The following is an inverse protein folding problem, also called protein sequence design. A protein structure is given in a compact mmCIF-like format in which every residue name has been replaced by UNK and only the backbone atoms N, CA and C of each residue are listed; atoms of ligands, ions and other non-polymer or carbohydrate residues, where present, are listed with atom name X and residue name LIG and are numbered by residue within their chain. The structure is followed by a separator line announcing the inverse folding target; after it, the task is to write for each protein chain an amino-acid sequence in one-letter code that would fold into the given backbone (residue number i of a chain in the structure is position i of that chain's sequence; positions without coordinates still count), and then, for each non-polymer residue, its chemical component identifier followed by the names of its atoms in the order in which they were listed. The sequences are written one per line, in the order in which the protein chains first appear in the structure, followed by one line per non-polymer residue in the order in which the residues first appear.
data_IF_304690655058
#
_entry.id   IF_304690655058
#
_cell.length_a   1.000
_cell.length_b   1.000
_cell.length_c   1.000
_cell.angle_alpha   90.00
_cell.angle_beta   90.00
_cell.angle_gamma   90.00
#
_symmetry.space_group_name_H-M   'P 1'
#
loop_
_entity.id
_entity.type
_entity.pdbx_description
1 polymer ?
#
# COMPACT_ATOMS: atom_id res chain seq x y z
N UNK A 1 -5.30 -13.04 -24.34
CA UNK A 1 -4.99 -11.81 -23.92
C UNK A 1 -5.42 -11.41 -22.45
N UNK A 2 -4.90 -11.52 -21.29
CA UNK A 2 -5.20 -11.30 -20.02
C UNK A 2 -5.14 -10.28 -19.71
N UNK A 3 -6.27 -9.77 -18.71
CA UNK A 3 -6.58 -8.41 -18.31
C UNK A 3 -6.62 -8.65 -16.75
N UNK A 4 -5.82 -7.56 -15.93
CA UNK A 4 -5.89 -7.29 -14.84
C UNK A 4 -6.13 -6.15 -14.22
N UNK A 5 -6.48 -5.79 -13.17
CA UNK A 5 -6.52 -4.64 -12.36
C UNK A 5 -4.71 -4.54 -11.54
N UNK A 6 -4.41 -2.84 -12.23
CA UNK A 6 -3.24 -2.57 -11.14
C UNK A 6 -4.06 -1.33 -10.10
N UNK A 7 -3.41 -1.34 -9.15
CA UNK A 7 -3.49 -0.47 -7.61
C UNK A 7 -2.19 -0.37 -7.28
N UNK A 8 -1.95 1.08 -7.45
CA UNK A 8 -0.61 1.34 -6.36
C UNK A 8 -0.46 2.63 -5.91
N UNK A 9 -0.76 2.86 -4.86
CA UNK A 9 -0.12 3.74 -3.72
C UNK A 9 1.02 4.80 -3.87
N UNK A 10 1.37 5.60 -5.04
CA UNK A 10 2.45 6.08 -5.38
C UNK A 10 2.86 7.38 -4.13
N UNK A 11 1.78 8.22 -4.01
CA UNK A 11 1.68 9.20 -2.65
C UNK A 11 0.89 8.97 -1.73
N UNK A 12 1.10 10.36 -0.66
CA UNK A 12 0.20 10.00 0.52
C UNK A 12 -0.98 10.67 -0.40
N UNK A 13 -2.10 9.58 -0.07
CA UNK A 13 -3.66 10.43 -0.38
C UNK A 13 -3.86 9.84 -1.61
N UNK A 14 -3.15 9.45 -2.24
CA UNK A 14 -3.77 9.52 -4.00
C UNK A 14 -3.63 7.52 -4.08
N UNK A 15 -4.01 7.16 -4.76
CA UNK A 15 -3.94 5.73 -5.67
C UNK A 15 -3.74 5.69 -7.18
N UNK A 16 -2.90 4.98 -8.17
CA UNK A 16 -3.60 5.41 -9.34
C UNK A 16 -3.66 3.75 -9.96
N UNK A 17 -4.56 3.74 -10.44
CA UNK A 17 -5.59 2.36 -11.07
C UNK A 17 -5.60 2.17 -12.52
N UNK A 18 -5.14 1.36 -12.68
CA UNK A 18 -5.32 0.79 -14.41
C UNK A 18 -5.83 -0.79 -14.87
N UNK A 19 -5.39 -0.47 -16.60
CA UNK A 19 -6.43 -2.37 -16.59
C UNK A 19 -4.71 -2.28 -17.24
N UNK A 20 -4.13 -3.31 -17.08
CA UNK A 20 -2.90 -4.21 -17.20
C UNK A 20 -3.41 -5.41 -18.39
N UNK A 21 -2.86 -5.03 -19.84
CA UNK A 21 -2.86 -6.39 -20.50
C UNK A 21 -2.09 -7.25 -20.63
N UNK A 22 -1.37 -8.13 -20.33
CA UNK A 22 -0.58 -8.88 -20.46
C UNK A 22 -0.91 -10.45 -21.15
N UNK A 23 0.04 -10.80 -21.93
CA UNK A 23 -0.27 -12.62 -21.70
C UNK A 23 -0.20 -13.33 -20.70
N UNK A 24 -1.60 -14.70 -21.40
CA UNK A 24 -1.82 -15.72 -20.15
C UNK A 24 -0.43 -16.18 -20.00
N UNK A 25 -0.66 -16.70 -18.50
CA UNK A 25 0.96 -17.07 -17.95
C UNK A 25 1.88 -16.23 -17.19
N UNK A 26 1.88 -14.47 -17.44
CA UNK A 26 2.23 -13.65 -16.92
C UNK A 26 2.65 -13.77 -15.27
N UNK A 27 4.12 -13.87 -15.02
CA UNK A 27 4.18 -13.66 -13.78
C UNK A 27 4.33 -12.46 -12.55
N UNK A 28 4.08 -12.14 -11.71
CA UNK A 28 4.08 -11.60 -11.08
C UNK A 28 5.32 -10.38 -11.18
N UNK A 29 6.34 -10.78 -10.92
CA UNK A 29 7.93 -10.34 -11.63
C UNK A 29 7.91 -9.75 -12.86
N UNK A 30 7.09 -10.39 -14.28
CA UNK A 30 7.33 -10.08 -15.31
C UNK A 30 6.21 -8.41 -15.54
N UNK A 31 4.83 -8.92 -14.79
CA UNK A 31 4.31 -7.92 -14.75
C UNK A 31 4.72 -6.03 -14.05
N UNK A 32 5.41 -6.39 -12.92
CA UNK A 32 5.87 -5.16 -12.30
C UNK A 32 6.72 -4.21 -13.73
N UNK A 33 7.30 -4.50 -14.71
CA UNK A 33 8.05 -3.48 -15.16
C UNK A 33 6.93 -3.18 -16.40
N UNK A 34 6.03 -4.06 -16.62
CA UNK A 34 5.13 -3.47 -17.56
C UNK A 34 4.46 -2.35 -17.12
N UNK A 35 3.78 -2.22 -15.71
CA UNK A 35 3.21 -1.89 -14.88
C UNK A 35 3.93 -0.06 -14.65
N UNK A 36 5.52 -0.84 -14.68
CA UNK A 36 6.18 0.63 -14.77
C UNK A 36 6.18 1.91 -16.00
N UNK A 37 6.12 0.63 -17.34
CA UNK A 37 6.06 1.64 -18.53
C UNK A 37 4.74 2.28 -18.32
N UNK A 38 3.53 1.59 -18.11
CA UNK A 38 1.93 2.29 -18.16
C UNK A 38 2.21 3.57 -17.39
N UNK A 39 2.66 3.22 -16.01
CA UNK A 39 2.69 4.54 -15.28
C UNK A 39 3.22 5.62 -16.16
N UNK A 40 4.38 5.09 -16.62
CA UNK A 40 5.62 6.52 -17.30
C UNK A 40 4.88 7.39 -18.35
N UNK A 41 3.84 6.88 -19.14
CA UNK A 41 3.13 6.78 -19.98
C UNK A 41 2.31 7.35 -19.60
N UNK A 42 1.22 7.42 -18.69
CA UNK A 42 0.58 8.10 -18.32
C UNK A 42 0.87 9.18 -17.16
N UNK A 43 1.61 9.13 -16.52
CA UNK A 43 2.04 10.15 -15.61
C UNK A 43 2.46 11.30 -16.14
N UNK A 44 3.35 11.36 -16.98
CA UNK A 44 4.48 12.28 -17.45
C UNK A 44 5.31 12.57 -16.89
N UNK A 45 5.51 14.27 -16.69
CA UNK A 45 7.00 14.35 -15.76
C UNK A 45 6.92 14.23 -14.55
N UNK A 46 5.72 13.73 -14.11
CA UNK A 46 4.98 13.63 -12.49
C UNK A 46 5.80 12.04 -12.06
N UNK A 47 7.48 12.28 -11.54
CA UNK A 47 8.04 11.03 -11.21
C UNK A 47 7.14 10.80 -10.15
N UNK A 48 6.93 8.86 -9.84
CA UNK A 48 6.84 8.78 -8.67
C UNK A 48 7.74 8.80 -7.56
N UNK A 49 7.00 9.19 -6.40
CA UNK A 49 8.30 9.34 -5.28
C UNK A 49 9.01 8.42 -4.75
N UNK A 50 8.49 7.34 -5.20
CA UNK A 50 9.22 5.41 -4.86
C UNK A 50 9.24 4.87 -6.20
N UNK A 51 10.42 4.25 -6.25
CA UNK A 51 10.67 3.41 -7.17
C UNK A 51 9.60 2.18 -7.52
N UNK A 52 9.12 1.28 -8.30
CA UNK A 52 8.31 0.48 -8.54
C UNK A 52 8.85 -0.86 -7.55
N UNK A 53 10.12 -0.58 -8.22
CA UNK A 53 11.05 -1.67 -7.60
C UNK A 53 11.72 -2.32 -5.93
N UNK A 54 10.89 -1.09 -4.98
CA UNK A 54 11.02 -1.07 -3.92
C UNK A 54 9.72 -1.19 -2.68
N UNK A 55 8.28 -1.53 -4.10
CA UNK A 55 7.18 -2.06 -3.69
C UNK A 55 7.16 -3.34 -3.14
N UNK A 56 6.51 -4.08 -2.58
CA UNK A 56 5.98 -4.83 -2.27
C UNK A 56 4.56 -5.17 -2.88
N UNK A 57 4.88 -6.46 -3.57
CA UNK A 57 3.54 -6.60 -4.60
C UNK A 57 2.53 -7.62 -4.58
N UNK A 58 1.43 -7.54 -4.31
CA UNK A 58 0.62 -8.64 -4.03
C UNK A 58 -0.52 -8.72 -4.86
N UNK A 59 -1.61 -9.41 -4.59
CA UNK A 59 -3.12 -9.81 -5.09
C UNK A 59 -4.38 -9.88 -3.96
N UNK A 60 -5.05 -8.46 -4.23
CA UNK A 60 -6.25 -8.82 -2.72
C UNK A 60 -5.74 -8.79 -1.54
N UNK A 61 -4.69 -7.52 -0.98
CA UNK A 61 -4.12 -7.26 0.36
C UNK A 61 -3.10 -8.69 0.88
N UNK A 62 -2.41 -9.78 -0.13
CA UNK A 62 -1.93 -10.75 0.22
C UNK A 62 -0.60 -10.60 -0.78
N UNK A 63 0.40 -10.39 -0.21
CA UNK A 63 2.15 -10.49 -0.56
C UNK A 63 2.27 -12.16 -1.44
N UNK A 64 2.77 -12.06 -2.60
CA UNK A 64 2.72 -12.70 -3.26
C UNK A 64 4.58 -13.46 -4.02
N UNK A 65 4.88 -14.20 -4.28
CA UNK A 65 5.96 -14.50 -4.39
C UNK A 65 6.48 -14.07 -6.23
N UNK A 66 7.47 -14.20 -6.53
CA UNK A 66 7.66 -13.22 -8.08
C UNK A 66 7.22 -13.84 -8.91
N UNK A 67 7.40 -15.50 -8.64
CA UNK A 67 7.26 -16.41 -9.93
C UNK A 67 5.16 -17.09 -10.09
N UNK A 68 4.63 -15.77 -8.69
CA UNK A 68 3.32 -16.48 -8.96
C UNK A 68 3.03 -15.87 -10.40
N UNK A 69 2.03 -16.66 -11.10
CA UNK A 69 1.42 -16.64 -12.06
C UNK A 69 -0.25 -15.82 -12.29
N UNK A 70 -0.49 -15.01 -12.80
CA UNK A 70 -1.61 -14.04 -12.76
C UNK A 70 -2.76 -14.66 -13.22
N UNK A 71 -3.72 -14.35 -12.45
CA UNK A 71 -4.83 -15.02 -12.90
C UNK A 71 -6.15 -14.38 -14.01
N UNK A 72 -7.06 -14.49 -14.52
CA UNK A 72 -8.19 -13.44 -14.64
C UNK A 72 -8.62 -12.96 -13.52
N UNK A 73 -9.24 -11.54 -13.45
CA UNK A 73 -9.55 -10.61 -12.82
C UNK A 73 -9.28 -10.35 -11.58
N UNK A 74 -7.82 -10.59 -11.53
CA UNK A 74 -6.37 -10.40 -9.87
C UNK A 74 -6.67 -8.51 -9.95
N UNK A 75 -6.32 -8.14 -8.78
CA UNK A 75 -6.08 -6.82 -8.73
C UNK A 75 -4.37 -6.98 -8.28
N UNK A 76 -3.41 -6.76 -9.19
CA UNK A 76 -2.20 -6.26 -8.53
C UNK A 76 -1.94 -5.22 -7.66
N UNK A 77 -1.44 -5.55 -7.01
CA UNK A 77 -1.51 -4.17 -5.89
C UNK A 77 -0.26 -3.87 -5.20
N UNK A 78 0.36 -2.57 -5.32
CA UNK A 78 1.36 -2.16 -4.92
C UNK A 78 1.48 -1.66 -3.35
N UNK A 79 2.66 -2.33 -2.74
CA UNK A 79 2.58 -1.82 -1.00
C UNK A 79 3.62 -1.23 -0.86
N UNK A 80 3.77 0.24 -0.49
CA UNK A 80 5.11 0.53 0.31
C UNK A 80 5.47 0.22 1.65
N UNK A 81 6.34 0.13 2.13
CA UNK A 81 7.24 -0.10 3.09
C UNK A 81 6.57 0.89 4.20
N UNK A 82 6.55 0.20 5.24
CA UNK A 82 6.44 1.32 6.77
C UNK A 82 7.70 1.81 6.60
N UNK A 83 7.05 2.89 6.76
CA UNK A 83 8.23 4.14 7.53
C UNK A 83 8.91 4.17 9.12
N UNK A 84 7.40 3.77 9.70
CA UNK A 84 7.42 3.55 11.14
C UNK A 84 6.69 2.74 11.92
N UNK A 85 7.42 1.54 12.88
CA UNK A 85 6.43 0.53 13.58
C UNK A 85 4.95 1.01 13.82
N UNK A 86 4.20 0.25 14.06
CA UNK A 86 2.58 1.07 13.65
C UNK A 86 2.09 0.97 15.09
N UNK A 87 2.98 0.41 15.80
CA UNK A 87 2.42 1.02 17.35
C UNK A 87 3.96 1.67 17.95
N UNK A 88 4.93 2.07 17.62
CA UNK A 88 5.36 3.58 17.88
C UNK A 88 4.83 4.64 16.94
N UNK A 89 4.39 4.87 15.83
CA UNK A 89 3.71 5.85 15.43
C UNK A 89 2.06 5.93 16.56
N UNK A 90 1.47 4.72 16.40
CA UNK A 90 0.14 4.66 17.24
C UNK A 90 0.69 5.60 18.56
N UNK A 91 1.55 4.83 19.72
CA UNK A 91 2.16 6.04 20.67
C UNK A 91 2.53 6.75 20.52
N UNK A 92 3.50 7.32 19.36
CA UNK A 92 3.84 8.75 19.45
C UNK A 92 2.55 10.14 18.98
N UNK A 93 1.91 9.31 18.32
CA UNK A 93 -0.08 10.10 17.89
C UNK A 93 -0.81 10.35 19.22
N UNK A 94 -0.51 9.27 20.07
CA UNK A 94 -1.22 9.63 21.54
C UNK A 94 -0.32 10.36 22.16
N UNK A 95 0.61 10.29 22.32
CA UNK A 95 1.44 11.17 22.90
C UNK A 95 1.10 12.68 22.50
N UNK A 96 1.01 12.78 21.84
CA UNK A 96 1.04 13.95 20.92
C UNK A 96 -0.33 14.82 21.13
N UNK A 97 -1.45 13.97 20.71
CA UNK A 97 -2.65 14.23 21.27
C UNK A 97 -3.14 14.31 21.92
N UNK A 98 -2.28 13.43 23.08
CA UNK A 98 -2.47 13.55 25.15
C UNK A 98 -3.61 12.88 25.33
N UNK A 99 -4.13 12.77 26.58
CA UNK A 99 -5.16 12.05 27.64
C UNK A 99 -6.27 13.34 27.56
N UNK A 100 -5.97 14.89 26.80
CA UNK A 100 -6.93 15.89 26.99
C UNK A 100 -7.84 15.75 25.78
N UNK A 101 -7.92 15.39 24.72
CA UNK A 101 -9.09 15.37 23.42
C UNK A 101 -9.75 13.78 23.22
N UNK A 102 -8.70 12.93 23.77
CA UNK A 102 -9.46 11.52 23.51
C UNK A 102 -10.57 10.92 24.64
N UNK A 103 -11.65 10.95 24.71
CA UNK A 103 -12.92 10.76 25.82
C UNK A 103 -12.47 9.59 26.83
N UNK A 104 -11.51 8.70 26.01
CA UNK A 104 -11.16 7.29 27.00
C UNK A 104 -10.86 7.17 27.99
N UNK A 105 -9.91 8.49 28.55
CA UNK A 105 -9.38 8.96 29.68
C UNK A 105 -9.70 10.49 30.30
N UNK A 106 -10.51 11.13 29.31
CA UNK A 106 -10.92 12.21 29.94
C UNK A 106 -11.53 12.40 31.53
N UNK A 107 -12.77 10.95 31.42
CA UNK A 107 -12.91 10.68 32.86
C UNK A 107 -12.85 10.04 33.70
N UNK A 108 -11.46 10.25 34.71
CA UNK A 108 -11.04 9.62 35.91
C UNK A 108 -12.14 9.16 36.28
N UNK A 109 -12.48 8.01 37.01
CA UNK A 109 -13.32 7.87 37.83
C UNK A 109 -12.26 7.67 39.05
N UNK A 110 -13.07 7.77 40.42
CA UNK A 110 -11.76 8.51 41.43
C UNK A 110 -10.94 7.26 42.24
N UNK A 111 -11.43 6.43 41.24
CA UNK A 111 -11.03 4.59 42.44
C UNK A 111 -10.33 4.09 41.15
N UNK A 112 -9.42 4.44 40.15
CA UNK A 112 -8.62 3.60 39.31
C UNK A 112 -7.37 3.83 40.22
N UNK A 113 -6.70 2.62 40.34
CA UNK A 113 -5.26 2.22 40.64
C UNK A 113 -4.35 2.64 39.88
N UNK A 114 -3.24 2.97 39.95
CA UNK A 114 -1.94 3.51 39.30
C UNK A 114 -1.50 2.43 39.42
N UNK A 115 -0.92 2.23 37.75
CA UNK A 115 0.00 1.64 37.27
C UNK A 115 1.35 1.86 36.98
#
# INVERSE_FOLDING_TARGET
MLRIEVAVSLAGGGVWECVLACLPGTTLAQAVPLVAAQWADEAGAARSPLPLDQLRWGVWGRVLPPGHVLQPQDRLEGYRPLKVDPKVARRERFARQGARGAGLFAQRRGQSRPG
#
